data_IF_154305040828
#
_entry.id   IF_154305040828
#
_cell.length_a   1.000
_cell.length_b   1.000
_cell.length_c   1.000
_cell.angle_alpha   90.00
_cell.angle_beta   90.00
_cell.angle_gamma   90.00
#
_symmetry.space_group_name_H-M   'P 1'
#
loop_
_entity.id
_entity.type
_entity.pdbx_description
1 polymer ?
#
# COMPACT_ATOMS: atom_id res chain seq x y z
N UNK A 1 -1.19 14.01 11.54
CA UNK A 1 -1.08 13.94 10.08
C UNK A 1 -0.68 15.51 9.88
N UNK A 2 0.06 15.87 8.70
CA UNK A 2 0.17 17.08 8.20
C UNK A 2 -0.27 17.78 7.09
N UNK A 3 -0.77 19.10 7.62
CA UNK A 3 -1.51 19.60 6.35
C UNK A 3 -1.20 19.84 4.86
N UNK A 4 -0.02 19.55 4.94
CA UNK A 4 0.36 19.45 3.36
C UNK A 4 0.08 18.16 2.96
N UNK A 5 -0.01 16.90 3.73
CA UNK A 5 -0.19 15.61 3.02
C UNK A 5 -2.20 15.55 3.07
N UNK A 6 -2.92 16.36 3.96
CA UNK A 6 -3.92 16.44 3.28
C UNK A 6 -4.45 16.84 2.21
N UNK A 7 -3.69 18.28 1.90
CA UNK A 7 -3.43 18.93 0.92
C UNK A 7 -3.40 17.97 -0.57
N UNK A 8 -2.14 17.56 -0.61
CA UNK A 8 -1.90 16.54 -1.50
C UNK A 8 -3.14 15.55 -1.79
N UNK A 9 -3.43 15.30 -1.06
CA UNK A 9 -4.57 14.08 -0.37
C UNK A 9 -6.09 14.63 -1.59
N UNK A 10 -6.49 15.60 -1.06
CA UNK A 10 -7.42 16.50 -1.42
C UNK A 10 -7.09 16.53 -3.47
N UNK A 11 -6.28 16.80 -3.37
CA UNK A 11 -5.65 17.45 -5.01
C UNK A 11 -5.56 15.87 -5.71
N UNK A 12 -5.14 15.32 -5.29
CA UNK A 12 -5.19 13.78 -5.84
C UNK A 12 -6.48 13.17 -6.11
N UNK A 13 -7.50 13.45 -5.24
CA UNK A 13 -8.70 13.25 -5.04
C UNK A 13 -9.46 13.98 -6.17
N UNK A 14 -9.18 15.27 -6.42
CA UNK A 14 -10.34 16.15 -7.38
C UNK A 14 -9.50 15.70 -8.23
N UNK A 15 -8.87 15.21 -9.18
CA UNK A 15 -7.87 14.88 -10.17
C UNK A 15 -8.24 12.89 -10.36
N UNK A 16 -8.58 12.30 -9.58
CA UNK A 16 -8.78 10.71 -9.87
C UNK A 16 -7.46 10.04 -10.10
N UNK A 17 -6.21 10.98 -9.22
CA UNK A 17 -4.75 10.32 -9.61
C UNK A 17 -4.68 9.17 -8.34
N UNK A 18 -4.05 7.87 -9.23
CA UNK A 18 -3.59 6.50 -8.39
C UNK A 18 -2.53 7.50 -7.56
N UNK A 19 -2.06 6.72 -6.04
CA UNK A 19 -1.82 7.07 -5.08
C UNK A 19 -1.06 6.26 -4.52
N UNK A 20 -0.08 5.94 -3.83
CA UNK A 20 1.00 5.34 -2.91
C UNK A 20 1.02 6.21 -1.62
N UNK A 21 0.90 5.55 -0.60
CA UNK A 21 1.71 6.47 0.72
C UNK A 21 2.92 5.80 0.98
N UNK A 22 3.81 6.44 1.51
CA UNK A 22 5.01 5.84 2.15
C UNK A 22 5.38 6.49 3.63
N UNK A 23 4.81 5.54 5.02
CA UNK A 23 5.36 6.24 6.26
C UNK A 23 6.91 6.13 6.12
N UNK A 24 7.41 7.40 6.26
CA UNK A 24 9.02 7.51 6.37
C UNK A 24 8.84 7.20 7.62
N UNK A 25 10.60 7.64 8.02
CA UNK A 25 11.23 7.16 9.35
C UNK A 25 10.95 6.48 10.38
N UNK A 26 10.43 5.24 9.74
CA UNK A 26 10.37 4.48 10.63
C UNK A 26 11.47 3.87 11.56
N UNK A 27 12.12 4.08 11.26
CA UNK A 27 14.01 4.15 11.81
C UNK A 27 13.98 4.99 13.16
N UNK A 28 13.15 5.83 13.79
CA UNK A 28 12.90 6.60 14.67
C UNK A 28 12.42 5.65 15.76
N UNK A 29 12.51 5.64 17.17
CA UNK A 29 12.51 4.56 18.25
C UNK A 29 10.96 4.98 18.71
N UNK A 30 10.38 6.37 18.34
CA UNK A 30 9.01 6.31 18.71
C UNK A 30 8.26 6.35 17.77
N UNK A 31 8.28 5.94 16.37
CA UNK A 31 7.67 5.32 15.70
C UNK A 31 6.68 4.20 15.75
N UNK A 32 5.48 4.57 15.66
CA UNK A 32 4.59 3.33 15.70
C UNK A 32 3.56 3.37 14.72
N UNK A 33 3.95 2.27 14.24
CA UNK A 33 2.81 2.60 12.97
C UNK A 33 1.56 2.10 12.63
N UNK A 34 0.67 1.59 14.48
CA UNK A 34 -0.51 1.25 14.29
C UNK A 34 -1.64 2.57 14.75
N UNK A 35 -1.05 3.27 15.54
CA UNK A 35 -0.88 4.91 15.35
C UNK A 35 -0.97 5.97 14.39
N UNK A 36 0.03 5.23 13.41
CA UNK A 36 -0.09 6.40 12.05
C UNK A 36 -1.05 6.35 11.44
N UNK A 37 -1.04 4.37 11.14
CA UNK A 37 -2.08 3.52 10.28
C UNK A 37 -3.30 4.34 10.14
N UNK A 38 -3.77 4.18 12.05
CA UNK A 38 -5.14 4.68 12.51
C UNK A 38 -5.29 6.17 12.33
N UNK A 39 -4.40 7.12 12.23
CA UNK A 39 -4.68 8.42 11.49
C UNK A 39 -5.17 8.81 10.43
N UNK A 40 -4.53 8.00 9.91
CA UNK A 40 -4.71 7.67 8.02
C UNK A 40 -5.56 6.87 7.91
N UNK A 41 -6.37 6.14 8.09
CA UNK A 41 -7.71 5.28 8.07
C UNK A 41 -8.40 7.01 8.77
N UNK A 42 -8.57 7.54 9.60
CA UNK A 42 -9.59 8.85 10.08
C UNK A 42 -9.69 10.00 9.59
N UNK A 43 -8.73 10.05 8.61
CA UNK A 43 -8.82 11.05 8.02
C UNK A 43 -8.90 11.11 6.30
N UNK A 44 -7.89 10.10 6.05
CA UNK A 44 -7.76 10.10 4.69
C UNK A 44 -9.09 9.20 3.66
N UNK A 45 -9.87 7.94 4.83
CA UNK A 45 -10.81 7.14 4.56
C UNK A 45 -10.21 5.57 4.79
N UNK A 46 -11.09 4.88 4.29
CA UNK A 46 -11.04 3.81 4.00
C UNK A 46 -10.24 3.04 3.03
N UNK A 47 -10.02 3.70 1.61
CA UNK A 47 -9.13 3.35 0.50
C UNK A 47 -7.97 3.08 1.21
N UNK A 48 -7.21 3.92 2.38
CA UNK A 48 -6.02 3.46 2.80
C UNK A 48 -5.89 2.33 3.15
N UNK A 49 -5.28 1.15 2.42
CA UNK A 49 -4.83 0.37 2.94
C UNK A 49 -3.51 -0.05 3.00
N UNK A 50 -3.08 -0.92 4.70
CA UNK A 50 -1.86 -1.03 4.74
C UNK A 50 -1.51 -2.35 3.68
N UNK A 51 -0.37 -2.21 3.27
CA UNK A 51 0.12 -3.28 2.57
C UNK A 51 1.43 -4.36 3.16
N UNK A 52 1.56 -3.90 4.50
CA UNK A 52 2.88 -4.58 5.39
C UNK A 52 2.75 -3.94 6.68
N UNK A 53 3.12 -4.73 7.55
CA UNK A 53 3.57 -4.19 9.14
C UNK A 53 4.93 -4.38 9.43
N UNK A 54 5.94 -3.55 10.45
CA UNK A 54 6.95 -3.35 10.74
C UNK A 54 7.12 -4.25 11.86
N UNK A 55 8.55 -5.23 10.99
CA UNK A 55 9.10 -5.82 12.20
C UNK A 55 9.55 -5.24 13.06
N UNK A 56 9.43 -5.13 14.50
CA UNK A 56 10.77 -4.51 15.44
C UNK A 56 11.32 -5.06 16.36
N UNK A 57 12.85 -4.60 16.51
CA UNK A 57 13.27 -5.53 17.34
C UNK A 57 13.95 -4.09 18.18
N UNK A 58 14.05 -4.40 19.77
CA UNK A 58 14.31 -3.17 20.60
C UNK A 58 13.89 -1.46 19.66
N UNK A 59 12.44 -1.78 19.42
CA UNK A 59 12.35 -0.57 18.95
C UNK A 59 12.67 -0.10 17.85
N UNK A 60 13.92 -0.97 16.90
CA UNK A 60 14.25 -0.58 15.78
C UNK A 60 13.33 -1.33 14.67
N UNK A 61 13.34 -0.53 13.47
CA UNK A 61 12.70 -1.27 12.46
C UNK A 61 13.48 -2.60 11.81
N UNK A 62 13.05 -3.87 11.54
CA UNK A 62 14.31 -4.65 11.42
C UNK A 62 13.80 -5.53 9.68
N UNK A 63 12.51 -5.21 9.73
CA UNK A 63 11.89 -6.32 9.13
C UNK A 63 10.56 -5.78 8.46
N UNK A 64 9.58 -6.39 7.76
CA UNK A 64 8.25 -6.28 7.48
C UNK A 64 7.82 -7.79 7.03
N UNK A 65 6.19 -7.75 7.10
CA UNK A 65 5.48 -8.34 7.41
C UNK A 65 4.95 -8.03 5.83
N UNK A 66 4.49 -8.81 4.55
CA UNK A 66 4.21 -8.41 3.32
C UNK A 66 2.54 -9.05 3.87
N UNK A 67 1.85 -8.00 3.15
CA UNK A 67 0.18 -8.68 3.51
C UNK A 67 -0.16 -8.97 2.37
N UNK A 68 0.59 -9.10 1.08
CA UNK A 68 -0.07 -10.14 -0.41
C UNK A 68 0.47 -11.15 -0.07
N UNK A 69 1.89 -11.42 0.12
CA UNK A 69 2.71 -12.92 -0.16
C UNK A 69 2.32 -13.13 1.51
N UNK A 70 2.17 -13.03 2.59
CA UNK A 70 1.80 -13.51 4.03
C UNK A 70 3.26 -14.18 4.50
N UNK A 71 4.28 -13.16 3.48
CA UNK A 71 6.00 -13.38 4.11
C UNK A 71 6.25 -12.31 5.08
N UNK A 72 7.19 -13.05 6.18
CA UNK A 72 8.02 -12.28 7.05
C UNK A 72 9.39 -12.18 6.14
N UNK A 73 9.95 -10.83 5.66
CA UNK A 73 11.18 -10.47 5.54
C UNK A 73 12.71 -9.80 6.30
N UNK A 74 13.27 -9.91 6.48
CA UNK A 74 13.88 -8.81 7.71
C UNK A 74 15.08 -8.21 6.41
N UNK A 75 15.26 -6.76 6.70
CA UNK A 75 16.49 -6.05 6.37
C UNK A 75 18.10 -6.86 6.51
N UNK A 76 18.21 -6.83 5.32
CA UNK A 76 19.57 -6.80 5.67
C UNK A 76 20.89 -5.60 5.89
N UNK A 77 21.72 -5.48 6.18
CA UNK A 77 23.14 -4.21 6.48
C UNK A 77 23.22 -3.03 4.72
N UNK A 78 22.24 -3.94 3.61
CA UNK A 78 21.87 -2.70 2.59
C UNK A 78 20.73 -2.77 2.40
N UNK A 79 20.45 -3.05 3.58
CA UNK A 79 18.12 -2.31 3.00
C UNK A 79 17.57 -3.71 1.77
N UNK A 80 18.36 -4.96 1.52
CA UNK A 80 17.69 -5.51 0.73
C UNK A 80 16.75 -6.62 2.11
N UNK A 81 15.75 -7.67 1.50
CA UNK A 81 15.09 -7.98 2.09
C UNK A 81 15.04 -9.55 2.24
N UNK A 82 15.53 -10.47 3.24
CA UNK A 82 15.99 -11.67 3.58
C UNK A 82 14.83 -12.71 4.38
N UNK A 83 13.90 -13.77 3.49
CA UNK A 83 13.42 -14.11 3.81
C UNK A 83 13.25 -14.83 5.38
N UNK A 84 12.66 -14.76 6.47
CA UNK A 84 12.62 -15.15 7.60
C UNK A 84 11.17 -15.85 8.13
N UNK A 85 10.90 -16.45 9.31
CA UNK A 85 10.09 -17.06 9.75
C UNK A 85 9.33 -15.68 10.30
N UNK A 86 7.72 -15.95 10.37
CA UNK A 86 7.06 -15.26 10.64
C UNK A 86 6.89 -15.45 12.57
N UNK A 87 6.86 -13.54 13.32
CA UNK A 87 6.32 -13.97 14.32
C UNK A 87 5.29 -14.42 14.94
N UNK A 88 5.08 -15.26 15.78
CA UNK A 88 3.51 -15.52 15.71
C UNK A 88 2.67 -14.60 16.52
N UNK A 89 3.42 -13.46 17.16
CA UNK A 89 2.15 -12.21 17.70
C UNK A 89 2.08 -11.44 16.40
N UNK A 90 2.47 -11.43 15.10
CA UNK A 90 2.19 -11.04 13.80
C UNK A 90 0.97 -11.72 12.92
N UNK A 91 0.74 -12.88 12.85
CA UNK A 91 0.05 -13.69 11.94
C UNK A 91 -1.43 -13.33 11.76
N UNK A 92 -2.04 -12.76 13.16
CA UNK A 92 -3.59 -12.24 13.71
C UNK A 92 -3.56 -10.89 12.56
N UNK A 93 -2.54 -9.83 13.16
CA UNK A 93 -2.67 -8.48 11.93
C UNK A 93 -2.29 -8.88 10.46
N UNK A 94 -1.19 -9.82 9.76
CA UNK A 94 -0.91 -10.23 8.81
C UNK A 94 -2.35 -10.63 8.24
N UNK A 95 -2.98 -11.46 8.94
CA UNK A 95 -4.03 -11.70 8.38
C UNK A 95 -5.32 -10.82 7.94
N UNK A 96 -5.69 -10.21 9.14
CA UNK A 96 -6.52 -8.94 9.07
C UNK A 96 -5.53 -8.31 8.15
N UNK A 97 -4.98 -7.81 7.31
CA UNK A 97 -4.52 -7.23 6.75
C UNK A 97 -4.98 -8.10 5.04
N UNK A 98 -4.47 -9.06 4.82
CA UNK A 98 -4.73 -9.56 4.08
C UNK A 98 -6.57 -10.20 3.66
N UNK A 99 -7.19 -9.82 4.84
CA UNK A 99 -8.53 -10.22 4.70
C UNK A 99 -8.80 -8.76 4.04
N UNK A 100 -8.65 -7.59 4.96
CA UNK A 100 -8.88 -6.56 3.96
C UNK A 100 -8.38 -6.07 2.35
N UNK A 101 -7.15 -6.70 2.52
CA UNK A 101 -6.98 -6.55 0.61
C UNK A 101 -7.51 -7.45 -0.34
N UNK A 102 -8.74 -8.63 0.38
CA UNK A 102 -9.39 -9.93 -0.52
C UNK A 102 -10.97 -8.46 -0.53
N UNK A 103 -11.22 -7.97 0.37
CA UNK A 103 -12.08 -7.64 0.39
C UNK A 103 -12.29 -6.24 -0.75
N UNK A 104 -10.94 -5.52 -1.28
CA UNK A 104 -11.13 -4.55 -2.17
C UNK A 104 -10.84 -5.49 -3.35
N UNK A 105 -9.94 -6.58 -3.42
CA UNK A 105 -10.01 -7.29 -4.57
C UNK A 105 -11.30 -7.34 -4.73
N UNK A 106 -11.77 -8.31 -4.25
CA UNK A 106 -13.34 -8.71 -4.86
C UNK A 106 -14.42 -7.67 -5.29
N UNK A 107 -14.13 -6.72 -4.76
CA UNK A 107 -14.87 -5.28 -5.10
C UNK A 107 -14.34 -4.85 -6.74
N UNK A 108 -13.80 -5.37 -7.33
CA UNK A 108 -13.12 -5.17 -8.62
C UNK A 108 -13.16 -6.36 -9.86
N UNK A 109 -13.83 -7.28 -9.57
CA UNK A 109 -14.60 -8.35 -10.33
C UNK A 109 -15.72 -8.91 -10.11
N UNK A 110 -16.71 -9.14 -10.65
CA UNK A 110 -18.24 -9.86 -9.84
C UNK A 110 -17.56 -11.33 -9.96
N UNK A 111 -16.70 -11.79 -10.53
CA UNK A 111 -15.85 -13.23 -10.32
C UNK A 111 -15.44 -13.54 -8.92
N UNK A 112 -14.32 -12.16 -8.83
CA UNK A 112 -13.52 -12.58 -7.25
C UNK A 112 -14.51 -12.24 -5.91
N UNK A 113 -15.99 -11.08 -6.51
CA UNK A 113 -16.71 -10.86 -5.59
C UNK A 113 -17.73 -12.51 -5.00
N UNK A 114 -17.87 -13.39 -6.20
CA UNK A 114 -18.50 -14.48 -5.63
C UNK A 114 -17.49 -15.47 -5.11
N UNK A 115 -16.56 -15.61 -5.46
CA UNK A 115 -15.57 -16.23 -4.62
C UNK A 115 -15.11 -16.23 -3.25
N UNK A 116 -15.11 -14.71 -2.86
CA UNK A 116 -14.72 -13.82 -1.72
C UNK A 116 -16.48 -14.27 -1.08
N UNK A 117 -17.47 -14.16 -1.47
CA UNK A 117 -18.55 -14.76 -0.30
C UNK A 117 -18.77 -16.44 -0.42
N UNK A 118 -18.32 -17.14 -1.52
CA UNK A 118 -17.93 -18.67 -1.32
C UNK A 118 -17.05 -18.68 -0.01
N UNK A 119 -16.27 -18.20 0.34
CA UNK A 119 -15.46 -18.08 1.26
C UNK A 119 -13.59 -18.78 0.63
N UNK A 120 -13.85 -18.90 -0.29
CA UNK A 120 -12.39 -19.18 -1.34
C UNK A 120 -11.26 -18.11 -0.90
N UNK A 121 -10.03 -18.74 -0.67
CA UNK A 121 -8.99 -17.83 -0.76
C UNK A 121 -8.91 -17.63 -2.06
N UNK A 122 -8.18 -16.25 -2.59
CA UNK A 122 -7.60 -15.94 -3.61
C UNK A 122 -6.19 -16.13 -3.62
N UNK A 123 -5.98 -16.34 -5.26
CA UNK A 123 -4.69 -17.11 -5.67
C UNK A 123 -3.68 -15.14 -5.56
N UNK A 124 -2.59 -15.55 -5.08
CA UNK A 124 -1.57 -14.29 -5.11
C UNK A 124 -1.94 -13.45 -6.36
N UNK A 125 -1.67 -14.25 -7.88
CA UNK A 125 -2.06 -13.79 -9.09
C UNK A 125 -3.41 -12.72 -8.93
N UNK A 126 -4.52 -13.38 -8.25
CA UNK A 126 -5.98 -12.90 -8.19
C UNK A 126 -5.80 -11.48 -7.67
N UNK A 127 -4.80 -11.33 -6.15
CA UNK A 127 -5.16 -10.09 -5.41
C UNK A 127 -3.96 -9.18 -6.18
N UNK A 128 -2.90 -9.38 -7.42
CA UNK A 128 -1.92 -8.57 -7.71
C UNK A 128 -2.93 -8.01 -8.69
N UNK A 129 -3.76 -8.87 -9.58
CA UNK A 129 -4.63 -8.05 -10.31
C UNK A 129 -5.49 -7.33 -10.02
N UNK A 130 -6.55 -8.13 -8.82
CA UNK A 130 -7.26 -7.04 -8.63
C UNK A 130 -6.68 -5.70 -7.59
N UNK A 131 -5.85 -5.85 -7.23
CA UNK A 131 -5.22 -4.45 -6.54
C UNK A 131 -4.58 -3.51 -7.41
N UNK A 132 -4.33 -3.60 -8.52
CA UNK A 132 -3.74 -3.04 -9.65
C UNK A 132 -5.00 -2.39 -10.24
N UNK A 133 -6.34 -3.07 -10.36
CA UNK A 133 -7.56 -2.42 -11.31
C UNK A 133 -7.97 -1.30 -9.72
N UNK A 134 -8.02 -1.68 -8.29
CA UNK A 134 -8.68 -0.80 -7.41
C UNK A 134 -7.56 0.59 -7.38
N UNK A 135 -6.10 0.54 -7.44
CA UNK A 135 -5.54 1.53 -7.65
C UNK A 135 -5.55 2.35 -8.88
N UNK A 136 -6.11 2.10 -9.57
CA UNK A 136 -5.97 3.03 -11.10
C UNK A 136 -7.03 3.26 -10.94
N UNK A 137 -8.63 2.56 -10.14
CA UNK A 137 -9.77 3.64 -10.15
C UNK A 137 -9.88 4.04 -8.81
N UNK A 138 -8.55 4.82 -8.14
CA UNK A 138 -8.60 5.02 -6.97
C UNK A 138 -9.54 4.82 -5.85
N UNK A 139 -9.75 3.27 -5.84
CA UNK A 139 -10.62 2.22 -4.75
C UNK A 139 -9.86 2.58 -3.64
N UNK A 140 -8.36 2.11 -3.97
CA UNK A 140 -7.36 1.94 -2.82
C UNK A 140 -6.44 2.93 -2.91
N UNK A 141 -5.71 3.28 -1.92
CA UNK A 141 -4.40 3.48 -1.61
C UNK A 141 -3.59 2.67 -1.02
N UNK A 142 -2.64 2.01 -1.38
CA UNK A 142 -1.58 1.49 -0.99
C UNK A 142 -0.95 1.80 0.06
N UNK A 143 -0.49 1.83 1.54
CA UNK A 143 0.56 1.99 2.53
C UNK A 143 1.69 1.52 2.65
N UNK A 144 2.61 1.78 2.05
CA UNK A 144 4.02 1.15 2.49
C UNK A 144 4.65 1.61 3.56
N UNK A 145 5.62 0.96 4.18
CA UNK A 145 6.68 1.88 5.33
C UNK A 145 8.13 1.65 4.95
N UNK A 146 8.37 2.51 6.32
CA UNK A 146 10.29 2.48 6.12
C UNK A 146 10.96 3.58 6.50
N UNK A 147 12.20 3.91 6.10
CA UNK A 147 12.65 4.86 6.38
C UNK A 147 14.08 5.28 4.78
N UNK A 148 13.41 6.39 4.37
CA UNK A 148 14.07 6.79 3.22
C UNK A 148 15.99 7.69 3.98
N UNK A 149 15.66 7.63 5.39
CA UNK A 149 17.57 8.03 5.57
C UNK A 149 18.14 6.83 5.72
N UNK A 150 17.81 5.54 6.02
CA UNK A 150 18.74 4.27 5.98
C UNK A 150 18.28 3.64 5.01
N UNK A 151 17.63 4.12 4.18
CA UNK A 151 17.38 2.92 2.75
C UNK A 151 16.75 1.98 2.57
N UNK A 152 16.02 1.62 4.05
CA UNK A 152 15.04 1.10 4.34
C UNK A 152 13.71 0.82 3.59
N UNK A 153 13.32 -0.24 3.16
CA UNK A 153 12.03 0.08 2.18
C UNK A 153 11.94 0.48 1.28
N UNK A 154 12.74 1.38 0.65
CA UNK A 154 12.98 2.13 -0.24
C UNK A 154 12.92 1.86 -1.90
N UNK A 155 13.49 0.60 -1.67
CA UNK A 155 13.40 -0.27 -3.28
C UNK A 155 11.98 -1.13 -3.54
N UNK A 156 11.81 -2.07 -1.87
CA UNK A 156 10.37 -2.39 -2.30
C UNK A 156 9.47 -1.21 -3.03
N UNK A 157 9.33 -0.28 -2.44
CA UNK A 157 8.32 1.18 -2.85
C UNK A 157 8.69 1.16 -4.52
N UNK A 158 10.37 1.20 -4.76
CA UNK A 158 10.26 1.50 -6.31
C UNK A 158 9.65 0.35 -6.91
N UNK A 159 10.02 -1.10 -6.68
CA UNK A 159 9.26 -2.01 -6.97
C UNK A 159 8.02 -1.81 -7.45
N UNK A 160 7.44 -1.52 -6.03
CA UNK A 160 5.76 -1.46 -5.77
C UNK A 160 5.18 -0.81 -6.87
N UNK A 161 6.06 0.48 -7.30
CA UNK A 161 5.95 1.93 -8.14
C UNK A 161 5.80 0.76 -9.60
N UNK A 162 6.35 0.16 -10.09
CA UNK A 162 6.55 -0.42 -10.91
C UNK A 162 5.73 -1.73 -11.11
N UNK A 163 5.45 -2.63 -10.47
CA UNK A 163 4.83 -3.14 -10.11
C UNK A 163 3.38 -3.00 -10.20
N UNK A 164 2.72 -1.95 -9.78
CA UNK A 164 1.55 -2.00 -9.28
C UNK A 164 0.76 -0.21 -9.62
N UNK A 165 1.52 0.48 -9.83
CA UNK A 165 1.14 1.91 -10.59
C UNK A 165 0.79 1.73 -11.90
N UNK A 166 -0.14 2.67 -12.35
CA UNK A 166 -0.87 2.68 -13.94
C UNK A 166 0.20 3.59 -15.02
N UNK A 167 1.12 3.01 -15.77
CA UNK A 167 1.46 3.69 -16.89
C UNK A 167 0.63 4.76 -17.35
N UNK A 168 1.65 6.06 -17.66
CA UNK A 168 0.80 6.99 -18.23
C UNK A 168 0.20 7.25 -19.48
N UNK A 169 0.37 5.84 -20.19
CA UNK A 169 -0.26 5.01 -21.16
C UNK A 169 -1.74 4.42 -20.90
N UNK A 170 -1.66 3.97 -19.85
CA UNK A 170 -3.30 3.38 -18.61
C UNK A 170 -3.95 4.01 -18.54
N UNK A 171 -3.72 5.53 -18.79
CA UNK A 171 -4.83 6.83 -18.36
C UNK A 171 -5.12 7.55 -19.49
N UNK A 172 -6.33 7.88 -19.00
CA UNK A 172 -6.94 8.62 -20.09
C UNK A 172 -6.14 9.99 -20.04
N UNK A 173 -5.68 10.08 -21.88
CA UNK A 173 -5.16 11.62 -22.09
C UNK A 173 -5.60 12.80 -21.50
N UNK A 174 -5.24 13.66 -20.72
CA UNK A 174 -5.89 14.74 -20.23
C UNK A 174 -6.19 16.03 -21.57
N UNK A 175 -7.13 15.85 -21.73
CA UNK A 175 -7.55 16.91 -23.14
C UNK A 175 -7.18 18.25 -22.17
N UNK A 176 -6.35 19.07 -23.21
CA UNK A 176 -5.98 20.51 -22.68
C UNK A 176 -6.22 21.40 -23.59
N UNK A 177 -6.75 22.33 -23.35
CA UNK A 177 -7.40 23.51 -24.61
C UNK A 177 -5.92 24.67 -24.25
N UNK A 178 -5.21 25.03 -25.22
CA UNK A 178 -4.40 25.95 -24.95
C UNK A 178 -4.89 27.44 -25.18
N UNK A 179 -4.00 28.25 -25.01
CA UNK A 179 -4.91 29.73 -24.42
C UNK A 179 -5.59 30.73 -25.52
N UNK A 180 -5.91 29.98 -26.87
CA UNK A 180 -6.55 30.35 -27.98
C UNK A 180 -7.92 29.15 -27.87
N UNK A 181 -7.77 28.43 -27.19
CA UNK A 181 -9.32 27.29 -27.11
C UNK A 181 -9.04 26.04 -28.18
N UNK A 182 -7.84 26.35 -28.84
CA UNK A 182 -7.44 24.92 -29.67
C UNK A 182 -7.39 23.55 -29.18
N UNK A 183 -8.33 22.39 -29.25
CA UNK A 183 -7.79 21.34 -28.42
C UNK A 183 -6.59 20.46 -29.34
#
# INVERSE_FOLDING_TARGET
MSVGTEKAWDFANSRNLPRVIFVNKMNDDTADFDKIYGELKEVLGRSCVALQLPIRKNNKLVGIVDGITMEARMFDQDGNLTECEMPDEMRVQAEQINNNLSEIVAETDDALMEKFFGGEKFTKEEIIRGLKIAINHCTCAPVLLGSAYENIGVKKLMDFIVDYMPSPLERTVLDYTDASGAQ
#
